data_IF_876755819809
#
_entry.id   IF_876755819809
#
_cell.length_a   1.000
_cell.length_b   1.000
_cell.length_c   1.000
_cell.angle_alpha   90.00
_cell.angle_beta   90.00
_cell.angle_gamma   90.00
#
_symmetry.space_group_name_H-M   'P 1'
#
loop_
_entity.id
_entity.type
_entity.pdbx_description
1 polymer ?
#
# COMPACT_ATOMS: atom_id res chain seq x y z
N UNK A 1 -2.59 -15.78 22.34
CA UNK A 1 -2.41 -16.68 20.91
C UNK A 1 -1.06 -15.52 20.52
N UNK A 2 0.09 -16.14 20.14
CA UNK A 2 1.28 -15.40 19.59
C UNK A 2 1.13 -14.60 18.02
N UNK A 3 1.87 -13.88 17.74
CA UNK A 3 2.42 -13.88 15.78
C UNK A 3 3.23 -15.03 16.22
N UNK A 4 3.53 -15.45 14.47
CA UNK A 4 4.85 -16.42 14.36
C UNK A 4 6.15 -15.49 14.43
N UNK A 5 7.30 -15.81 14.58
CA UNK A 5 8.63 -15.14 14.73
C UNK A 5 8.95 -14.64 12.97
N UNK A 6 8.66 -15.69 11.88
CA UNK A 6 8.37 -15.17 10.80
C UNK A 6 7.86 -13.91 10.21
N UNK A 7 6.94 -13.25 10.67
CA UNK A 7 6.43 -12.30 10.39
C UNK A 7 7.46 -10.98 11.28
N UNK A 8 7.70 -11.17 12.42
CA UNK A 8 8.87 -10.33 12.80
C UNK A 8 9.99 -10.55 11.74
N UNK A 9 10.28 -11.34 11.31
CA UNK A 9 11.76 -11.39 10.48
C UNK A 9 11.34 -10.32 9.33
N UNK A 10 9.88 -10.61 8.67
CA UNK A 10 9.12 -9.86 7.49
C UNK A 10 9.23 -8.53 7.89
N UNK A 11 9.14 -7.87 8.89
CA UNK A 11 9.06 -6.51 9.70
C UNK A 11 10.42 -5.67 10.03
N UNK A 12 10.97 -6.81 10.11
CA UNK A 12 13.03 -6.30 10.12
C UNK A 12 13.24 -5.68 8.60
N UNK A 13 12.86 -6.47 7.85
CA UNK A 13 13.13 -6.77 6.45
C UNK A 13 12.39 -5.23 5.85
N UNK A 14 10.91 -5.23 6.15
CA UNK A 14 10.62 -3.76 5.76
C UNK A 14 10.50 -2.46 6.38
N UNK A 15 10.98 -2.76 7.94
CA UNK A 15 11.42 -1.46 8.82
C UNK A 15 12.37 -1.35 8.93
N UNK A 16 13.18 -2.15 9.41
CA UNK A 16 14.57 -2.08 9.84
C UNK A 16 13.56 -2.44 11.26
N UNK A 17 15.25 -2.20 12.11
CA UNK A 17 15.64 -2.57 13.68
C UNK A 17 14.54 -1.20 14.60
N UNK A 18 14.92 -0.38 13.77
CA UNK A 18 14.50 1.56 13.75
C UNK A 18 14.14 2.19 13.44
N UNK A 19 13.13 2.93 13.57
CA UNK A 19 12.13 3.42 12.20
C UNK A 19 11.74 4.91 12.89
N UNK A 20 10.45 5.22 12.10
CA UNK A 20 9.76 6.06 13.01
C UNK A 20 8.00 6.17 12.22
N UNK A 21 7.01 5.01 12.84
CA UNK A 21 6.28 5.14 11.74
C UNK A 21 4.37 5.00 13.23
N UNK A 22 3.61 5.24 11.99
CA UNK A 22 2.45 5.74 13.43
C UNK A 22 2.06 3.93 13.16
N UNK A 23 1.41 3.25 14.02
CA UNK A 23 0.81 1.86 14.61
C UNK A 23 -0.73 2.56 14.87
N UNK A 24 -1.58 1.74 13.88
CA UNK A 24 -3.27 2.48 14.02
C UNK A 24 -3.67 0.86 14.83
N UNK A 25 -3.95 0.93 16.27
CA UNK A 25 -5.01 0.25 17.02
C UNK A 25 -6.22 -0.15 16.81
N UNK A 26 -7.10 -0.80 16.76
CA UNK A 26 -8.22 -0.71 16.98
C UNK A 26 -9.67 -1.66 16.62
N UNK A 27 -10.60 -1.72 16.59
CA UNK A 27 -11.56 -2.38 16.09
C UNK A 27 -12.93 -1.07 15.53
N UNK A 28 -13.84 -1.74 14.67
CA UNK A 28 -15.17 -0.98 14.23
C UNK A 28 -16.14 -0.80 15.48
N UNK A 29 -16.06 -1.43 16.69
CA UNK A 29 -16.68 -1.61 17.89
C UNK A 29 -16.00 -0.27 18.83
N UNK A 30 -14.84 -0.53 18.67
CA UNK A 30 -14.05 -0.27 19.87
C UNK A 30 -13.25 1.42 19.43
N UNK A 31 -13.46 2.28 18.26
CA UNK A 31 -12.82 3.09 17.66
C UNK A 31 -11.06 2.58 17.04
N UNK A 32 -10.16 3.45 16.63
CA UNK A 32 -8.72 2.98 16.38
C UNK A 32 -8.09 4.34 16.97
N UNK A 33 -6.46 3.85 16.94
CA UNK A 33 -5.94 4.86 18.09
C UNK A 33 -4.87 4.57 17.54
N UNK A 34 -4.19 5.86 17.47
CA UNK A 34 -2.39 6.03 16.91
C UNK A 34 -1.55 5.95 17.69
N UNK A 35 -0.57 4.91 17.66
CA UNK A 35 0.49 5.05 18.51
C UNK A 35 2.05 5.40 17.32
N UNK A 36 2.75 6.31 18.13
CA UNK A 36 4.35 6.43 17.53
C UNK A 36 4.73 5.57 17.75
N UNK A 37 5.54 4.86 16.99
CA UNK A 37 6.38 3.15 17.30
C UNK A 37 7.72 3.80 16.45
N UNK A 38 8.76 3.24 17.13
CA UNK A 38 10.10 3.39 16.60
C UNK A 38 10.97 2.55 16.61
N UNK A 39 10.60 1.06 16.97
CA UNK A 39 11.42 -0.08 16.88
C UNK A 39 10.67 -1.00 16.84
N UNK A 40 10.96 -2.47 15.97
CA UNK A 40 10.77 -3.78 15.94
C UNK A 40 10.29 -3.77 17.16
N UNK A 41 10.75 -4.07 18.34
CA UNK A 41 10.55 -4.33 19.86
C UNK A 41 9.26 -3.75 20.31
N UNK A 42 9.24 -2.16 19.90
CA UNK A 42 7.77 -1.54 20.37
C UNK A 42 6.77 -2.14 19.69
N UNK A 43 6.62 -2.46 18.40
CA UNK A 43 5.87 -2.82 17.67
C UNK A 43 5.21 -4.60 18.06
N UNK A 44 6.43 -5.14 18.38
CA UNK A 44 6.36 -6.78 19.09
C UNK A 44 5.24 -6.73 19.74
N UNK A 45 5.80 -5.90 21.37
CA UNK A 45 5.14 -5.90 22.32
C UNK A 45 3.48 -5.62 21.87
N UNK A 46 3.33 -4.30 21.31
CA UNK A 46 1.85 -4.18 20.70
C UNK A 46 1.16 -5.13 20.13
N UNK A 47 1.91 -5.65 19.53
CA UNK A 47 1.07 -6.86 18.52
C UNK A 47 0.95 -7.87 19.21
N UNK A 48 1.78 -8.52 19.81
CA UNK A 48 1.70 -9.25 21.40
C UNK A 48 0.74 -9.23 22.17
N UNK A 49 0.49 -7.98 23.20
CA UNK A 49 -0.89 -7.39 23.82
C UNK A 49 -2.34 -7.69 22.99
N UNK A 50 -2.04 -7.13 22.00
CA UNK A 50 -3.29 -7.07 21.30
C UNK A 50 -4.37 -7.78 20.34
N UNK A 51 -2.78 -8.62 20.48
CA UNK A 51 -3.55 -10.25 18.97
C UNK A 51 -4.05 -11.30 19.83
N UNK A 52 -5.20 -11.85 18.98
CA UNK A 52 -5.67 -11.13 17.69
C UNK A 52 -7.37 -10.45 17.76
N UNK A 53 -7.22 -9.50 18.93
CA UNK A 53 -8.34 -9.17 19.12
C UNK A 53 -8.86 -7.93 18.22
N UNK A 54 -7.94 -7.16 17.81
CA UNK A 54 -7.33 -5.99 17.20
C UNK A 54 -6.86 -6.28 16.11
N UNK A 55 -7.37 -5.32 14.98
CA UNK A 55 -6.62 -5.19 13.80
C UNK A 55 -5.56 -4.14 14.03
N UNK A 56 -4.39 -4.39 13.16
CA UNK A 56 -3.16 -3.39 13.16
C UNK A 56 -3.03 -2.91 11.83
N UNK A 57 -2.61 -1.47 11.67
CA UNK A 57 -2.68 -1.17 10.33
C UNK A 57 -0.95 0.33 10.61
N UNK A 58 -0.26 -0.03 9.93
CA UNK A 58 0.60 1.11 9.63
C UNK A 58 0.96 1.62 8.91
N UNK A 59 1.91 3.02 9.15
CA UNK A 59 2.32 4.07 8.32
C UNK A 59 2.91 3.62 7.16
N UNK A 60 3.00 3.54 5.94
CA UNK A 60 3.61 3.07 4.77
C UNK A 60 5.28 3.75 4.88
N UNK A 61 5.30 5.30 5.20
CA UNK A 61 6.34 5.73 5.18
C UNK A 61 7.03 5.92 7.02
N UNK A 62 8.04 5.98 6.76
CA UNK A 62 8.90 6.39 7.75
C UNK A 62 8.92 8.70 8.05
N UNK A 63 8.70 8.92 9.55
CA UNK A 63 8.56 9.90 9.51
C UNK A 63 9.69 10.94 10.21
N UNK A 64 10.27 12.16 10.10
CA UNK A 64 11.78 12.62 10.62
C UNK A 64 11.03 12.85 12.47
N UNK A 65 9.69 13.41 12.52
CA UNK A 65 9.41 13.80 13.71
C UNK A 65 8.03 12.89 14.53
N UNK A 66 8.17 12.39 15.79
CA UNK A 66 6.60 11.84 16.60
C UNK A 66 5.59 12.98 16.39
N UNK A 67 5.76 14.13 16.47
CA UNK A 67 4.64 15.22 16.51
C UNK A 67 3.76 15.45 15.58
N UNK A 68 4.56 14.95 14.33
CA UNK A 68 4.20 14.73 12.71
C UNK A 68 2.42 13.78 12.26
N UNK A 69 3.57 12.51 13.45
CA UNK A 69 2.72 11.08 13.03
C UNK A 69 1.03 11.33 13.83
N UNK A 70 0.92 12.16 14.60
CA UNK A 70 -0.02 12.06 15.53
C UNK A 70 -1.48 13.45 15.33
N UNK A 71 -0.66 14.40 14.63
CA UNK A 71 -1.54 15.71 14.51
C UNK A 71 -1.70 15.95 12.71
N UNK A 72 -2.39 15.03 12.85
CA UNK A 72 -3.16 16.01 11.04
C UNK A 72 -3.95 17.65 11.89
N UNK A 73 -3.62 18.42 11.39
CA UNK A 73 -3.61 19.89 11.29
C UNK A 73 -4.17 20.06 9.93
N UNK A 74 -5.59 20.13 10.19
CA UNK A 74 -6.08 21.11 8.26
C UNK A 74 -5.86 21.55 7.84
N UNK A 75 -4.93 23.09 8.99
CA UNK A 75 -4.62 24.07 8.25
C UNK A 75 -2.91 23.92 7.73
N UNK A 76 -2.27 22.51 8.07
CA UNK A 76 -1.04 22.33 7.68
C UNK A 76 -1.17 21.83 5.89
N UNK A 77 -1.03 22.55 5.31
CA UNK A 77 -1.52 22.40 3.69
C UNK A 77 -0.48 20.81 3.30
N UNK A 78 0.64 20.59 3.80
CA UNK A 78 1.24 19.19 3.28
C UNK A 78 2.26 18.63 4.42
N UNK A 79 1.97 18.19 5.73
CA UNK A 79 2.43 17.27 6.64
C UNK A 79 3.47 16.68 6.12
N UNK A 80 2.76 15.77 5.45
CA UNK A 80 2.92 13.74 5.51
C UNK A 80 3.85 14.05 4.12
N UNK A 81 3.38 14.88 3.13
CA UNK A 81 4.66 14.94 2.55
C UNK A 81 6.31 15.58 2.69
N UNK A 82 5.92 16.40 3.57
CA UNK A 82 7.56 16.94 3.74
C UNK A 82 8.21 16.63 5.00
N UNK A 83 7.43 15.37 5.59
CA UNK A 83 8.55 14.83 6.96
C UNK A 83 8.81 13.15 6.80
N UNK A 84 7.71 12.89 5.26
CA UNK A 84 7.98 11.51 5.02
C UNK A 84 9.43 10.92 4.35
N UNK A 85 9.84 10.34 4.73
CA UNK A 85 10.75 9.32 4.03
C UNK A 85 10.75 9.02 2.72
N UNK A 86 10.84 9.70 1.29
CA UNK A 86 10.51 8.47 0.54
C UNK A 86 10.87 7.51 -0.43
N UNK A 87 11.18 6.36 0.21
CA UNK A 87 11.65 5.16 -0.24
C UNK A 87 11.27 4.48 -1.03
N UNK A 88 9.75 4.54 -1.23
CA UNK A 88 8.80 3.46 -1.58
C UNK A 88 7.82 4.21 -2.91
N UNK A 89 7.05 3.56 -3.74
CA UNK A 89 5.78 3.89 -4.09
C UNK A 89 4.86 2.35 -3.48
N UNK A 90 3.67 2.43 -3.71
CA UNK A 90 2.81 2.28 -3.33
C UNK A 90 0.89 2.14 -3.92
N UNK A 91 1.00 1.01 -4.98
CA UNK A 91 -0.06 0.99 -5.66
C UNK A 91 -1.12 0.14 -4.29
N UNK A 92 -2.43 0.99 -4.38
CA UNK A 92 -3.40 0.14 -3.95
C UNK A 92 -4.36 0.00 -4.81
N UNK A 93 -4.83 -1.21 -4.68
CA UNK A 93 -6.29 -1.75 -5.68
C UNK A 93 -7.10 -2.23 -4.50
N UNK A 94 -8.28 -1.77 -5.03
CA UNK A 94 -9.19 -1.87 -3.87
C UNK A 94 -10.90 -2.22 -4.58
N UNK A 95 -11.13 -3.30 -4.78
CA UNK A 95 -12.34 -3.83 -5.04
C UNK A 95 -13.61 -3.15 -4.13
N UNK A 96 -14.91 -2.79 -5.06
CA UNK A 96 -16.10 -2.57 -4.79
C UNK A 96 -16.51 -3.35 -4.08
N UNK A 97 -16.91 -3.07 -2.81
CA UNK A 97 -17.67 -4.51 -1.81
C UNK A 97 -19.14 -3.90 -1.78
N UNK A 98 -19.88 -2.86 -2.26
CA UNK A 98 -20.76 -2.50 -1.57
C UNK A 98 -22.40 -3.04 -1.81
N UNK A 99 -22.31 -4.35 -2.84
CA UNK A 99 -23.35 -5.44 -2.61
C UNK A 99 -22.69 -6.49 -1.87
N UNK A 100 -21.84 -6.79 -1.05
CA UNK A 100 -21.52 -7.06 0.57
C UNK A 100 -22.46 -5.99 1.60
N UNK A 101 -21.90 -5.15 1.29
CA UNK A 101 -22.42 -4.05 2.29
C UNK A 101 -23.81 -3.83 2.84
N UNK A 102 -24.40 -4.60 0.90
CA UNK A 102 -25.66 -3.86 1.15
C UNK A 102 -26.70 -5.67 1.45
N UNK A 103 -26.62 -6.51 1.17
CA UNK A 103 -27.02 -7.55 1.23
C UNK A 103 -26.47 -8.84 2.66
N UNK A 104 -25.20 -7.40 3.30
CA UNK A 104 -25.02 -7.72 5.08
C UNK A 104 -25.68 -7.25 5.80
N UNK A 105 -26.36 -5.48 5.37
CA UNK A 105 -26.83 -4.76 6.83
C UNK A 105 -27.21 -5.36 8.04
N UNK A 106 -28.09 -6.15 7.17
CA UNK A 106 -29.25 -6.39 8.38
C UNK A 106 -28.94 -8.24 9.11
N UNK A 107 -28.07 -8.13 8.58
CA UNK A 107 -27.47 -9.63 9.30
C UNK A 107 -26.68 -9.75 10.89
N UNK A 108 -26.58 -11.06 11.65
CA UNK A 108 -25.88 -10.68 12.83
C UNK A 108 -24.38 -11.02 12.16
N UNK A 109 -23.23 -10.94 13.16
CA UNK A 109 -21.83 -10.56 12.63
C UNK A 109 -21.41 -12.12 12.26
N UNK A 110 -22.17 -13.22 12.76
CA UNK A 110 -21.72 -14.83 11.95
C UNK A 110 -22.66 -15.07 11.11
N UNK A 111 -23.64 -14.37 10.28
CA UNK A 111 -24.53 -14.35 8.92
C UNK A 111 -23.29 -13.67 8.20
N UNK A 112 -22.98 -12.15 8.41
CA UNK A 112 -21.58 -11.24 7.96
C UNK A 112 -20.76 -11.98 7.58
N UNK A 113 -19.96 -12.60 8.35
CA UNK A 113 -18.82 -13.32 8.36
C UNK A 113 -19.08 -14.57 7.07
N UNK A 114 -20.25 -14.96 7.33
CA UNK A 114 -19.98 -16.39 6.41
C UNK A 114 -20.53 -16.02 4.84
N UNK A 115 -21.88 -15.06 5.41
CA UNK A 115 -21.38 -14.24 3.59
C UNK A 115 -20.75 -13.84 2.99
N UNK A 116 -19.72 -13.23 3.60
CA UNK A 116 -18.82 -12.48 3.23
C UNK A 116 -17.50 -13.26 2.37
N UNK A 117 -17.55 -14.39 3.09
CA UNK A 117 -16.39 -15.69 3.35
C UNK A 117 -17.28 -16.24 1.97
N UNK A 118 -18.00 -16.42 1.71
CA UNK A 118 -18.94 -17.35 0.69
C UNK A 118 -18.89 -16.77 -0.49
N UNK A 119 -18.98 -15.34 -0.43
CA UNK A 119 -18.64 -14.32 -1.65
C UNK A 119 -17.33 -14.06 -2.30
N UNK A 120 -16.63 -14.46 -1.23
CA UNK A 120 -15.08 -14.04 -1.82
C UNK A 120 -14.49 -15.50 -2.39
N UNK A 121 -15.10 -16.78 -1.95
CA UNK A 121 -14.59 -17.99 -1.94
C UNK A 121 -15.14 -18.24 -3.87
N UNK A 122 -16.17 -17.69 -3.98
CA UNK A 122 -17.09 -17.59 -4.81
C UNK A 122 -16.52 -16.44 -6.34
N UNK A 123 -15.43 -15.61 -6.25
CA UNK A 123 -14.44 -14.91 -7.47
C UNK A 123 -14.71 -13.62 -6.69
N UNK A 124 -15.73 -13.22 -6.38
CA UNK A 124 -15.83 -11.68 -6.24
C UNK A 124 -14.73 -10.37 -6.18
N UNK A 125 -13.67 -11.03 -5.75
CA UNK A 125 -12.36 -10.27 -5.82
C UNK A 125 -11.26 -10.31 -6.72
N UNK A 126 -11.61 -11.45 -8.12
CA UNK A 126 -10.72 -11.82 -8.61
C UNK A 126 -10.38 -10.69 -9.64
N UNK A 127 -10.88 -9.71 -9.81
CA UNK A 127 -10.52 -8.16 -10.76
C UNK A 127 -9.16 -7.80 -10.30
N UNK A 128 -9.52 -7.61 -9.17
CA UNK A 128 -8.37 -7.24 -7.99
C UNK A 128 -7.14 -7.54 -8.16
N UNK A 129 -7.20 -8.82 -8.47
CA UNK A 129 -5.64 -9.87 -8.46
C UNK A 129 -5.08 -10.12 -9.67
N UNK A 130 -5.76 -9.89 -10.96
CA UNK A 130 -5.84 -9.33 -12.72
C UNK A 130 -4.85 -8.32 -12.35
N UNK A 131 -5.84 -6.77 -12.36
CA UNK A 131 -5.27 -5.88 -12.17
C UNK A 131 -3.77 -5.57 -11.70
N UNK A 132 -3.96 -5.96 -9.92
CA UNK A 132 -2.35 -6.41 -9.51
C UNK A 132 -1.54 -6.83 -10.46
N UNK A 133 -1.42 -8.14 -11.01
CA UNK A 133 -0.77 -8.93 -12.04
C UNK A 133 -0.34 -8.01 -13.30
N UNK A 134 -1.51 -7.28 -13.88
CA UNK A 134 -0.70 -6.13 -14.83
C UNK A 134 0.29 -5.26 -14.69
N UNK A 135 -0.88 -5.11 -13.63
CA UNK A 135 0.53 -3.91 -12.86
C UNK A 135 2.15 -4.39 -12.60
N UNK A 136 2.25 -5.13 -12.03
CA UNK A 136 3.49 -5.62 -11.50
C UNK A 136 4.26 -6.23 -13.32
N UNK A 137 3.64 -6.94 -14.24
CA UNK A 137 4.58 -6.57 -15.35
C UNK A 137 4.69 -5.85 -15.63
N UNK A 138 3.88 -4.66 -16.03
CA UNK A 138 4.24 -3.30 -16.19
C UNK A 138 5.42 -2.67 -15.58
N UNK A 139 5.54 -2.93 -14.50
CA UNK A 139 6.32 -2.25 -13.46
C UNK A 139 8.03 -2.98 -13.78
N UNK A 140 7.53 -4.23 -13.88
CA UNK A 140 8.88 -5.06 -14.76
C UNK A 140 9.19 -5.08 -15.96
N UNK A 141 8.05 -4.96 -16.66
CA UNK A 141 8.69 -4.54 -18.10
C UNK A 141 9.53 -3.41 -18.50
N UNK A 142 8.92 -2.79 -17.43
CA UNK A 142 9.04 -0.64 -17.81
C UNK A 142 10.48 -0.75 -17.08
N UNK A 143 10.84 -1.26 -15.84
CA UNK A 143 12.02 -0.51 -15.11
C UNK A 143 12.23 -1.87 -14.77
N UNK A 144 12.55 -2.99 -15.03
CA UNK A 144 13.35 -4.39 -14.88
C UNK A 144 13.04 -4.35 -13.01
N UNK A 145 12.22 -3.33 -11.94
CA UNK A 145 11.67 -3.83 -10.71
C UNK A 145 10.57 -4.64 -10.15
N UNK A 146 11.51 -6.25 -9.78
CA UNK A 146 9.93 -6.60 -9.02
C UNK A 146 9.52 -6.24 -8.05
N UNK A 147 8.26 -6.31 -7.85
CA UNK A 147 7.48 -5.39 -7.22
C UNK A 147 7.18 -6.31 -5.79
N UNK A 148 6.73 -6.31 -4.55
CA UNK A 148 6.36 -7.08 -3.76
C UNK A 148 4.84 -6.79 -3.47
N UNK A 149 3.85 -7.92 -3.29
CA UNK A 149 2.83 -7.68 -3.48
C UNK A 149 1.93 -8.34 -2.12
N UNK A 150 1.21 -8.12 -1.48
CA UNK A 150 0.27 -8.02 -0.21
C UNK A 150 -1.00 -7.78 -0.39
N UNK A 151 -1.81 -9.11 0.28
CA UNK A 151 -3.65 -9.36 0.12
C UNK A 151 -3.86 -8.59 1.41
N UNK A 152 -4.84 -7.99 1.79
CA UNK A 152 -5.24 -7.53 3.37
C UNK A 152 -6.18 -8.21 3.35
N UNK A 153 -6.69 -9.68 3.15
CA UNK A 153 -7.65 -10.51 3.40
C UNK A 153 -8.99 -10.33 2.93
N UNK A 154 -9.57 -9.27 2.74
CA UNK A 154 -10.53 -8.43 1.86
C UNK A 154 -10.91 -8.35 0.90
N UNK A 155 -11.16 -7.23 0.51
CA UNK A 155 -10.89 -6.50 -0.73
C UNK A 155 -9.72 -5.28 -1.15
N UNK A 156 -9.36 -5.53 -0.49
CA UNK A 156 -7.41 -4.47 -1.31
C UNK A 156 -6.45 -5.73 -1.61
N UNK A 157 -5.48 -4.90 -2.30
CA UNK A 157 -4.35 -5.68 -2.77
C UNK A 157 -2.99 -4.62 -2.58
N UNK A 158 -2.12 -4.73 -2.12
CA UNK A 158 -0.80 -4.02 -2.02
C UNK A 158 0.41 -3.93 -3.19
N UNK A 159 0.59 -3.62 -4.03
CA UNK A 159 1.94 -3.70 -5.02
C UNK A 159 3.15 -2.69 -4.15
N UNK A 160 3.74 -2.36 -3.65
CA UNK A 160 5.16 -2.25 -3.29
C UNK A 160 6.08 -2.12 -4.61
N UNK A 161 6.74 -0.79 -4.70
CA UNK A 161 7.88 -0.73 -5.27
C UNK A 161 9.15 0.14 -4.40
N UNK A 162 9.72 -0.88 -4.04
CA UNK A 162 10.94 -0.27 -3.20
C UNK A 162 11.92 0.72 -4.34
N UNK A 163 12.55 1.80 -3.99
CA UNK A 163 13.68 2.41 -4.09
C UNK A 163 14.60 2.22 -3.21
N UNK A 164 15.99 1.94 -4.09
CA UNK A 164 17.48 1.97 -3.87
C UNK A 164 17.68 3.22 -3.19
N UNK A 165 17.15 4.37 -3.50
CA UNK A 165 17.08 5.95 -2.47
C UNK A 165 15.89 6.59 -1.93
N UNK A 166 16.77 7.31 -0.85
CA UNK A 166 15.26 8.07 -0.77
C UNK A 166 15.26 9.20 -1.79
N UNK A 167 14.26 9.47 -2.24
CA UNK A 167 13.95 10.73 -3.53
C UNK A 167 13.60 11.52 -3.61
N UNK A 168 14.49 12.69 -3.54
CA UNK A 168 14.39 14.15 -3.32
C UNK A 168 13.93 14.77 -4.36
N UNK A 169 12.49 14.88 -3.92
CA UNK A 169 12.12 15.33 -5.31
C UNK A 169 10.97 16.72 -4.67
N UNK A 170 10.90 18.12 -5.70
CA UNK A 170 10.49 19.20 -4.89
C UNK A 170 9.04 19.14 -5.20
N UNK A 171 8.43 18.18 -6.10
CA UNK A 171 6.24 17.75 -5.80
C UNK A 171 6.23 16.53 -6.06
N UNK A 172 6.81 15.68 -4.59
CA UNK A 172 6.28 14.44 -4.85
C UNK A 172 4.90 14.20 -4.66
N UNK A 173 3.93 14.54 -4.19
CA UNK A 173 2.72 14.33 -4.88
C UNK A 173 2.21 14.28 -6.04
N UNK A 174 2.14 15.14 -6.54
CA UNK A 174 2.29 15.19 -7.88
C UNK A 174 2.74 14.31 -8.88
N UNK A 175 3.94 13.84 -8.89
CA UNK A 175 5.00 13.42 -9.31
C UNK A 175 4.61 11.90 -9.70
N UNK A 176 3.86 11.65 -8.24
CA UNK A 176 2.94 10.40 -7.92
C UNK A 176 2.07 10.12 -8.50
N UNK A 177 1.11 10.96 -8.40
CA UNK A 177 -0.36 11.23 -9.29
C UNK A 177 -0.11 10.72 -10.64
N UNK A 178 1.11 11.63 -11.49
CA UNK A 178 1.19 11.16 -12.69
C UNK A 178 1.73 10.15 -13.38
N UNK A 179 2.85 9.18 -12.23
CA UNK A 179 3.01 7.94 -12.29
C UNK A 179 1.74 7.14 -12.28
N UNK A 180 1.10 7.23 -11.11
CA UNK A 180 -0.39 6.22 -11.26
C UNK A 180 -1.10 6.55 -12.26
N UNK A 181 -1.55 8.11 -12.69
CA UNK A 181 -1.99 7.95 -13.96
C UNK A 181 -1.51 6.92 -15.09
N UNK A 182 -0.19 7.79 -15.34
CA UNK A 182 0.51 6.83 -16.12
C UNK A 182 0.07 5.22 -16.47
N UNK A 183 0.86 4.43 -15.36
CA UNK A 183 0.24 3.11 -14.65
C UNK A 183 -0.82 2.82 -15.40
N UNK A 184 -2.02 3.70 -14.56
CA UNK A 184 -3.73 2.93 -15.08
C UNK A 184 -3.48 3.16 -16.61
N UNK A 185 -3.45 4.19 -17.34
CA UNK A 185 -3.50 4.36 -18.77
C UNK A 185 -2.45 3.07 -19.53
N UNK A 186 -1.12 2.93 -19.33
CA UNK A 186 -0.95 2.08 -19.89
C UNK A 186 -1.24 0.22 -19.64
N UNK A 187 -1.87 -0.03 -18.21
CA UNK A 187 -2.36 -1.53 -18.11
C UNK A 187 -3.84 -0.91 -18.46
N UNK A 188 -4.52 -0.50 -18.51
CA UNK A 188 -5.96 -0.19 -18.57
C UNK A 188 -6.58 -0.80 -17.14
N UNK A 189 -5.95 -0.85 -16.00
CA UNK A 189 -6.74 -1.82 -14.82
C UNK A 189 -7.97 -0.42 -14.59
N UNK A 190 -8.43 -0.76 -13.41
CA UNK A 190 -9.82 -0.85 -13.28
C UNK A 190 -9.31 -0.13 -11.56
N UNK A 191 -8.98 -0.47 -10.50
CA UNK A 191 -9.38 -1.02 -9.29
C UNK A 191 -8.32 -0.31 -8.85
N UNK A 192 -7.13 0.18 -9.26
CA UNK A 192 -6.19 1.32 -8.81
C UNK A 192 -6.77 2.38 -7.88
N UNK A 193 -6.49 3.09 -6.79
CA UNK A 193 -6.59 4.21 -6.20
C UNK A 193 -5.91 5.14 -5.86
N UNK A 194 -5.91 5.87 -6.71
CA UNK A 194 -4.73 7.26 -6.36
C UNK A 194 -5.64 8.93 -6.24
N UNK A 195 -6.70 8.70 -6.90
CA UNK A 195 -6.77 10.11 -7.11
C UNK A 195 -7.58 11.54 -6.04
N UNK A 196 -7.67 10.63 -4.59
CA UNK A 196 -7.92 11.23 -3.70
C UNK A 196 -7.24 10.54 -2.37
N UNK A 197 -6.13 10.16 -2.60
CA UNK A 197 -4.90 9.18 -1.52
C UNK A 197 -4.02 10.29 -1.56
N UNK A 198 -3.70 10.53 -0.45
CA UNK A 198 -2.41 11.44 -0.48
C UNK A 198 -1.19 10.86 0.12
N UNK A 199 -0.45 10.72 -0.61
CA UNK A 199 0.63 9.23 -0.95
C UNK A 199 1.12 9.06 0.54
N UNK A 200 1.88 9.83 1.37
CA UNK A 200 2.58 9.94 2.30
C UNK A 200 1.91 9.84 3.35
N UNK A 201 0.42 10.15 3.66
CA UNK A 201 -0.11 9.86 4.60
C UNK A 201 -0.99 8.23 4.76
N UNK A 202 -0.40 7.42 4.22
CA UNK A 202 -0.94 6.16 3.84
C UNK A 202 -0.67 5.46 5.01
N UNK A 203 -1.82 4.23 5.77
CA UNK A 203 -2.00 3.23 6.94
C UNK A 203 -2.70 2.48 5.95
N UNK A 204 -1.54 1.25 6.10
CA UNK A 204 -2.08 -0.44 5.84
C UNK A 204 -2.39 -1.21 6.58
N UNK A 205 -2.97 -2.33 6.28
CA UNK A 205 -2.78 -3.17 7.18
C UNK A 205 -1.51 -3.93 7.56
N UNK A 206 -1.23 -4.23 8.44
CA UNK A 206 0.22 -4.61 9.04
C UNK A 206 0.09 -6.16 8.59
N UNK A 207 0.93 -6.98 7.74
CA UNK A 207 1.36 -8.12 7.34
C UNK A 207 0.78 -9.31 8.59
N UNK A 208 0.49 -10.08 8.22
CA UNK A 208 -0.05 -11.10 9.60
C UNK A 208 -1.33 -10.47 10.47
N UNK A 209 -1.63 -9.83 9.90
CA UNK A 209 -2.83 -8.94 10.93
C UNK A 209 -4.33 -9.94 10.40
N UNK A 210 -5.27 -9.84 10.98
CA UNK A 210 -6.59 -10.52 10.69
C UNK A 210 -7.58 -9.57 10.20
N UNK A 211 -7.83 -9.58 9.24
CA UNK A 211 -9.03 -8.86 8.79
C UNK A 211 -10.79 -9.52 9.58
N UNK A 212 -11.45 -8.32 10.37
CA UNK A 212 -12.43 -8.71 11.13
C UNK A 212 -13.30 -9.36 10.24
N UNK A 213 -13.82 -8.77 8.85
CA UNK A 213 -15.25 -9.34 8.32
C UNK A 213 -14.88 -10.59 7.89
N UNK A 214 -13.08 -11.28 7.41
CA UNK A 214 -13.16 -12.48 6.69
C UNK A 214 -12.40 -13.09 7.97
N UNK A 215 -11.33 -12.49 8.85
CA UNK A 215 -10.59 -13.66 9.43
C UNK A 215 -9.42 -13.92 8.33
N UNK A 216 -9.40 -13.86 7.68
CA UNK A 216 -7.75 -13.17 6.30
C UNK A 216 -7.16 -12.73 7.07
N UNK A 217 -6.01 -13.57 7.00
CA UNK A 217 -4.65 -13.08 7.43
C UNK A 217 -3.85 -11.81 5.86
N UNK A 218 -3.72 -10.71 6.58
CA UNK A 218 -3.30 -9.80 5.29
C UNK A 218 -1.73 -10.25 5.19
N UNK A 219 -1.56 -10.75 3.58
CA UNK A 219 -0.37 -12.00 3.63
C UNK A 219 0.47 -11.67 2.58
N UNK A 220 1.62 -11.88 2.41
CA UNK A 220 2.30 -11.85 0.87
C UNK A 220 1.28 -13.39 -0.04
N UNK A 221 1.63 -12.74 -1.29
CA UNK A 221 1.47 -14.20 -2.23
C UNK A 221 2.37 -14.05 -3.21
N UNK A 222 2.71 -14.83 -4.39
CA UNK A 222 3.16 -14.92 -5.42
C UNK A 222 2.29 -14.70 -6.61
N UNK A 223 2.83 -13.16 -7.35
CA UNK A 223 2.26 -13.15 -8.63
C UNK A 223 1.40 -13.84 -9.56
N UNK A 224 2.17 -15.37 -9.29
CA UNK A 224 1.63 -16.53 -10.59
C UNK A 224 0.56 -16.95 -10.34
N UNK A 225 0.17 -16.81 -8.83
CA UNK A 225 -0.84 -18.00 -8.36
C UNK A 225 -2.34 -17.73 -7.98
N UNK A 226 -3.04 -18.30 -8.65
CA UNK A 226 -4.60 -18.53 -8.65
C UNK A 226 -5.07 -17.46 -7.86
N UNK A 227 -6.03 -16.94 -8.07
CA UNK A 227 -7.36 -16.59 -7.22
C UNK A 227 -7.98 -17.09 -5.63
N UNK A 228 -7.78 -18.33 -5.87
CA UNK A 228 -8.41 -19.12 -4.97
C UNK A 228 -7.13 -19.94 -4.30
N UNK A 229 -5.93 -19.71 -4.94
CA UNK A 229 -4.43 -20.38 -3.64
C UNK A 229 -4.32 -19.03 -3.22
N UNK A 230 -4.40 -17.87 -3.64
CA UNK A 230 -4.02 -16.81 -2.63
C UNK A 230 -4.75 -16.73 -2.00
N UNK A 231 -6.27 -17.23 -2.04
CA UNK A 231 -7.17 -17.41 -0.89
C UNK A 231 -6.93 -18.03 0.32
N UNK A 232 -6.39 -19.21 -0.09
CA UNK A 232 -6.07 -20.43 0.24
C UNK A 232 -4.82 -20.18 1.50
N UNK A 233 -3.85 -19.47 0.98
CA UNK A 233 -2.86 -19.04 1.42
C UNK A 233 -2.79 -17.92 2.89
N UNK A 234 -3.96 -17.36 2.53
CA UNK A 234 -4.53 -16.29 3.90
C UNK A 234 -5.27 -16.79 4.77
N UNK A 235 -5.68 -17.75 4.74
CA UNK A 235 -6.15 -18.80 5.57
C UNK A 235 -5.18 -19.22 6.54
N UNK A 236 -3.98 -19.22 6.05
CA UNK A 236 -2.59 -19.76 7.06
C UNK A 236 -2.08 -18.39 7.93
N UNK A 237 -1.87 -18.70 9.05
CA UNK A 237 -0.91 -17.42 10.23
C UNK A 237 -0.19 -17.72 9.53
N UNK A 238 0.75 -18.94 9.26
CA UNK A 238 1.99 -18.92 8.92
C UNK A 238 2.41 -19.08 7.54
N UNK A 239 3.48 -18.02 7.70
CA UNK A 239 4.25 -17.34 6.36
C UNK A 239 5.25 -18.60 5.89
N UNK A 240 5.50 -18.96 4.99
CA UNK A 240 6.81 -20.19 4.04
C UNK A 240 7.60 -19.26 3.82
N UNK A 241 7.47 -18.40 3.37
CA UNK A 241 8.59 -17.50 2.42
C UNK A 241 8.15 -16.64 2.12
N UNK A 242 9.22 -15.06 2.56
CA UNK A 242 8.59 -13.98 1.47
C UNK A 242 9.94 -13.83 0.61
N UNK A 243 9.83 -13.02 -0.81
CA UNK A 243 10.78 -12.58 -1.21
C UNK A 243 10.53 -10.80 -1.41
N UNK A 244 11.75 -9.99 -0.77
CA UNK A 244 11.47 -8.89 -0.55
C UNK A 244 12.84 -8.47 -0.85
N UNK A 245 12.97 -8.29 -2.43
CA UNK A 245 13.71 -7.34 -3.17
C UNK A 245 14.04 -5.80 -2.78
N UNK A 246 14.58 -5.43 -2.18
CA UNK A 246 14.63 -3.75 -1.71
C UNK A 246 15.87 -3.48 -2.62
N UNK A 247 16.91 -3.70 -2.71
CA UNK A 247 18.23 -3.89 -3.18
C UNK A 247 18.33 -4.20 -4.45
N UNK A 248 17.52 -3.64 -5.39
CA UNK A 248 17.51 -3.66 -6.82
C UNK A 248 17.64 -2.19 -7.30
N UNK A 249 18.44 -2.50 -8.80
CA UNK A 249 18.80 -0.79 -9.47
C UNK A 249 17.40 -0.41 -9.42
N UNK A 250 17.30 0.92 -8.94
CA UNK A 250 15.93 1.70 -9.53
C UNK A 250 16.43 3.20 -10.41
N UNK A 251 17.33 3.02 -10.70
CA UNK A 251 18.03 4.43 -11.38
C UNK A 251 17.29 4.66 -12.80
N UNK A 252 16.82 3.96 -13.67
CA UNK A 252 15.65 4.26 -14.39
C UNK A 252 14.15 4.96 -14.21
N UNK A 253 13.58 4.45 -13.06
CA UNK A 253 12.41 4.78 -12.24
C UNK A 253 12.36 6.22 -11.68
N UNK A 254 13.42 6.49 -11.08
CA UNK A 254 14.43 7.33 -10.32
C UNK A 254 14.13 8.54 -11.08
N UNK A 255 14.98 8.16 -12.76
CA UNK A 255 15.45 9.20 -13.50
C UNK A 255 13.79 9.72 -13.81
N UNK A 256 13.26 8.79 -14.05
CA UNK A 256 12.01 9.11 -14.55
C UNK A 256 10.96 10.34 -13.87
N UNK A 257 11.07 9.82 -12.34
CA UNK A 257 10.60 10.52 -11.55
C UNK A 257 11.32 12.43 -11.27
N UNK A 258 12.41 12.34 -11.57
CA UNK A 258 13.00 13.93 -11.53
C UNK A 258 12.79 14.23 -12.90
N UNK A 259 12.81 13.70 -14.08
CA UNK A 259 12.14 14.54 -15.40
C UNK A 259 10.84 14.61 -15.09
N UNK A 260 9.51 14.08 -14.76
CA UNK A 260 8.39 14.33 -14.29
C UNK A 260 7.96 15.84 -13.39
N UNK A 261 8.90 15.14 -12.54
CA UNK A 261 9.35 16.72 -11.25
C UNK A 261 9.72 18.09 -11.29
N UNK A 262 10.55 17.82 -12.40
CA UNK A 262 11.50 18.92 -12.88
C UNK A 262 10.41 19.83 -13.98
N UNK A 263 9.53 18.88 -14.60
CA UNK A 263 8.52 19.52 -15.71
C UNK A 263 7.34 20.30 -14.68
N UNK A 264 6.85 19.74 -13.91
CA UNK A 264 6.14 20.12 -12.94
C UNK A 264 6.68 21.47 -12.38
N UNK A 265 7.49 21.18 -11.45
CA UNK A 265 8.01 22.66 -11.19
C UNK A 265 8.44 23.52 -12.34
N UNK A 266 8.55 23.68 -13.79
CA UNK A 266 8.73 24.25 -14.73
C UNK A 266 7.00 24.83 -14.71
N UNK A 267 6.58 24.17 -15.18
CA UNK A 267 4.74 24.51 -15.40
C UNK A 267 4.71 25.45 -14.21
N UNK A 268 4.53 25.19 -13.38
CA UNK A 268 4.32 26.14 -12.28
C UNK A 268 4.68 27.42 -12.31
N UNK A 269 6.09 27.41 -12.63
CA UNK A 269 6.78 28.83 -12.86
C UNK A 269 6.04 29.48 -14.09
N UNK A 270 5.81 28.61 -14.98
CA UNK A 270 5.44 29.55 -16.19
C UNK A 270 3.62 30.00 -15.38
N UNK A 271 3.22 29.39 -14.66
CA UNK A 271 2.11 30.68 -14.28
C UNK A 271 1.02 29.45 -14.49
N UNK A 272 1.14 27.88 -14.99
CA UNK A 272 -0.14 27.23 -15.20
C UNK A 272 -0.23 26.35 -13.55
N UNK A 273 -1.59 27.10 -13.66
CA UNK A 273 -2.84 26.82 -12.42
C UNK A 273 -3.32 25.61 -12.44
N UNK A 274 -3.44 24.93 -13.45
CA UNK A 274 -4.40 23.41 -13.38
C UNK A 274 -3.16 22.26 -13.29
N UNK A 275 -2.57 22.42 -11.96
CA UNK A 275 -1.44 21.30 -11.80
C UNK A 275 -1.91 19.40 -11.78
N UNK A 276 -3.37 19.24 -12.12
CA UNK A 276 -4.11 18.11 -12.01
C UNK A 276 -4.20 17.66 -13.58
N UNK A 277 -4.13 17.99 -14.41
CA UNK A 277 -4.19 18.20 -16.34
C UNK A 277 -3.01 18.44 -16.87
N UNK A 278 -1.81 18.43 -16.79
CA UNK A 278 -0.53 18.47 -17.33
C UNK A 278 -0.46 17.52 -17.91
N UNK A 279 -0.53 17.43 -19.51
CA UNK A 279 -0.21 17.05 -20.32
C UNK A 279 1.25 15.92 -20.18
N UNK A 280 1.48 15.10 -19.64
CA UNK A 280 2.67 15.02 -19.18
C UNK A 280 3.28 12.97 -19.90
N UNK A 281 2.21 12.95 -20.52
CA UNK A 281 2.22 11.21 -20.91
C UNK A 281 3.50 11.03 -21.99
N UNK A 282 3.57 12.49 -22.79
CA UNK A 282 4.93 11.93 -24.00
C UNK A 282 6.37 11.65 -22.74
N UNK A 283 6.30 12.41 -21.83
CA UNK A 283 7.62 12.38 -20.90
C UNK A 283 7.72 11.03 -20.29
N UNK A 284 6.50 9.78 -20.47
CA UNK A 284 6.68 8.76 -20.40
C UNK A 284 6.56 7.62 -21.28
N UNK A 285 6.85 8.02 -22.33
CA UNK A 285 7.15 7.44 -23.82
C UNK A 285 8.23 7.81 -24.34
N UNK A 286 8.69 8.86 -24.56
CA UNK A 286 10.13 9.53 -24.94
C UNK A 286 11.76 8.57 -24.33
N UNK A 287 11.42 7.99 -23.00
CA UNK A 287 12.20 7.81 -22.32
C UNK A 287 12.95 6.18 -23.00
N UNK A 288 12.01 5.43 -23.34
CA UNK A 288 11.66 4.10 -23.73
C UNK A 288 11.96 3.80 -25.14
N UNK A 289 12.61 4.70 -25.72
CA UNK A 289 12.73 4.53 -27.20
C UNK A 289 14.16 4.33 -27.20
N UNK A 290 15.04 4.12 -26.08
CA UNK A 290 16.26 3.74 -26.29
C UNK A 290 16.93 1.99 -26.58
#
# INVERSE_FOLDING_TARGET
MKLDEKWFELYESLYGTTFNKILTIGTPNEGYENYPIKSLAQLRQMCEENYPKKEFYISLYDYDSDELAIKWDPRDNTPYEKYSKKNCILFRFIQNTDIIKEETKELTDVQKFMFTRRTLNLGNNKEIFEDVRKVYDAIEELFNIKSWVLFNGYNECYLYVFTESEMKLKNPTLTYYYFYKFIEKYTGVKTLIYSQIEPFSQILSLPGSQNNNTRLYTKPYDITLDYLDILKNSQSRKIESFDLRQNQDTSSLEELFKTVDDEITKRKSEGNTNIWDYELDELFNEKRSI
#
